data_IF_337832669580
#
_entry.id   IF_337832669580
#
_cell.length_a   1.000
_cell.length_b   1.000
_cell.length_c   1.000
_cell.angle_alpha   90.00
_cell.angle_beta   90.00
_cell.angle_gamma   90.00
#
_symmetry.space_group_name_H-M   'P 1'
#
loop_
_entity.id
_entity.type
_entity.pdbx_description
1 polymer ?
#
# COMPACT_ATOMS: atom_id res chain seq x y z
N UNK A 1 3.55 10.62 -8.72
CA UNK A 1 4.39 9.34 -9.01
C UNK A 1 3.51 8.01 -8.86
N UNK A 2 3.21 7.98 -7.68
CA UNK A 2 2.11 6.54 -8.04
C UNK A 2 1.69 5.88 -9.21
N UNK A 3 0.59 6.26 -9.62
CA UNK A 3 -0.33 5.64 -10.85
C UNK A 3 0.79 5.56 -12.12
N UNK A 4 2.00 6.36 -12.46
CA UNK A 4 3.25 5.88 -13.00
C UNK A 4 3.58 4.94 -12.80
N UNK A 5 4.29 4.47 -11.38
CA UNK A 5 4.87 3.40 -11.24
C UNK A 5 4.07 1.92 -11.14
N UNK A 6 2.39 2.72 -10.71
CA UNK A 6 1.65 0.96 -10.59
C UNK A 6 1.56 0.61 -12.39
N UNK A 7 1.63 1.65 -13.02
CA UNK A 7 1.78 1.27 -14.64
C UNK A 7 2.70 0.55 -15.33
N UNK A 8 3.88 1.04 -14.34
CA UNK A 8 5.21 0.55 -14.94
C UNK A 8 5.57 -1.40 -14.15
N UNK A 9 4.10 -1.67 -13.31
CA UNK A 9 4.30 -2.96 -13.11
C UNK A 9 5.03 -3.25 -11.65
N UNK A 10 5.37 -1.81 -11.12
CA UNK A 10 5.86 -1.93 -9.08
C UNK A 10 4.75 -2.25 -8.40
N UNK A 11 4.99 -3.50 -7.71
CA UNK A 11 4.24 -3.41 -6.52
C UNK A 11 4.53 -4.19 -5.31
N UNK A 12 3.84 -4.09 -4.34
CA UNK A 12 4.91 -4.60 -2.89
C UNK A 12 5.83 -3.68 -2.41
N UNK A 13 6.83 -4.23 -1.82
CA UNK A 13 8.12 -3.49 -1.63
C UNK A 13 9.15 -2.76 -2.13
N UNK A 14 8.49 -3.35 -3.66
CA UNK A 14 9.17 -2.21 -4.55
C UNK A 14 8.45 -1.18 -5.30
N UNK A 15 7.43 -1.11 -4.70
CA UNK A 15 6.42 -0.36 -4.60
C UNK A 15 6.79 0.70 -3.68
N UNK A 16 6.72 0.73 -2.53
CA UNK A 16 6.27 1.25 -1.33
C UNK A 16 7.78 1.96 -1.33
N UNK A 17 9.13 1.00 -1.73
CA UNK A 17 10.71 1.88 -1.62
C UNK A 17 10.86 2.64 -2.73
N UNK A 18 10.14 2.37 -3.95
CA UNK A 18 10.23 3.47 -4.44
C UNK A 18 9.54 4.99 -4.50
N UNK A 19 7.83 5.28 -3.64
CA UNK A 19 7.29 6.01 -3.47
C UNK A 19 8.15 6.61 -2.25
N UNK A 20 8.50 6.21 -1.01
CA UNK A 20 9.46 6.64 -0.03
C UNK A 20 10.48 7.60 -0.51
N UNK A 21 11.84 7.21 -1.76
CA UNK A 21 12.41 7.71 -2.25
C UNK A 21 12.25 9.07 -2.93
N UNK A 22 10.84 9.00 -3.87
CA UNK A 22 9.50 10.00 -4.62
C UNK A 22 9.55 11.34 -3.18
N UNK A 23 9.07 10.51 -2.24
CA UNK A 23 8.51 11.64 -0.92
C UNK A 23 9.84 12.41 -0.78
N UNK A 24 10.82 11.69 -0.04
CA UNK A 24 11.75 12.00 0.38
C UNK A 24 12.71 12.98 -0.40
N UNK A 25 12.73 13.05 -2.08
CA UNK A 25 13.13 13.80 -2.95
C UNK A 25 11.90 14.78 -2.96
N UNK A 26 10.80 14.88 -3.09
CA UNK A 26 9.71 15.98 -3.68
C UNK A 26 9.44 17.02 -2.34
N UNK A 27 9.70 16.41 -1.03
CA UNK A 27 8.74 16.87 -0.09
C UNK A 27 9.94 17.83 0.42
N UNK A 28 9.07 19.39 0.52
CA UNK A 28 9.50 20.54 1.09
C UNK A 28 9.74 20.59 2.42
N UNK A 29 9.48 19.89 3.26
CA UNK A 29 9.92 19.90 5.01
C UNK A 29 9.80 18.31 5.00
N UNK A 30 10.51 18.59 6.15
CA UNK A 30 10.61 16.70 7.19
C UNK A 30 9.07 16.00 7.85
N UNK A 31 8.38 17.02 7.60
CA UNK A 31 7.34 17.12 8.66
C UNK A 31 6.20 16.17 7.31
N UNK A 32 6.36 16.36 6.29
CA UNK A 32 5.40 15.98 5.39
C UNK A 32 5.83 13.68 5.38
N UNK A 33 4.82 13.49 5.60
CA UNK A 33 4.58 12.31 5.68
C UNK A 33 3.04 11.75 4.93
N UNK A 34 3.18 10.85 4.57
CA UNK A 34 1.74 10.01 3.87
C UNK A 34 1.86 8.40 4.23
N UNK A 35 0.54 8.25 4.47
CA UNK A 35 0.09 6.98 4.80
C UNK A 35 -0.47 6.01 3.46
N UNK A 36 -0.27 4.56 4.28
CA UNK A 36 -0.56 4.09 2.24
C UNK A 36 -1.37 2.72 2.62
N UNK A 37 -2.70 2.52 1.75
CA UNK A 37 -3.37 0.72 1.69
C UNK A 37 -3.17 0.72 0.42
N UNK A 38 -1.91 0.00 -0.22
CA UNK A 38 -2.19 -0.67 -1.61
C UNK A 38 -2.58 -2.15 -1.32
N UNK A 39 -3.57 -2.83 -2.55
CA UNK A 39 -4.01 -3.98 -2.35
C UNK A 39 -3.48 -4.64 -4.18
N UNK A 40 -2.74 -5.32 -4.48
CA UNK A 40 -2.29 -6.15 -5.57
C UNK A 40 -3.17 -7.39 -5.59
N UNK A 41 -3.97 -7.82 -6.96
CA UNK A 41 -4.93 -8.66 -6.94
C UNK A 41 -4.40 -9.09 -8.39
N UNK A 42 -4.14 -10.73 -8.27
CA UNK A 42 -3.82 -11.54 -9.17
C UNK A 42 -5.03 -11.63 -10.31
N UNK A 43 -3.99 -12.15 -11.73
CA UNK A 43 -5.05 -11.56 -12.49
C UNK A 43 -6.45 -12.66 -12.33
N UNK A 44 -6.35 -13.63 -11.93
CA UNK A 44 -7.30 -15.11 -11.45
C UNK A 44 -8.18 -14.48 -10.40
N UNK A 45 -7.76 -13.78 -9.70
CA UNK A 45 -8.51 -13.50 -8.25
C UNK A 45 -8.42 -14.12 -7.02
N UNK A 46 -7.52 -15.21 -7.32
CA UNK A 46 -7.64 -15.94 -6.26
C UNK A 46 -6.47 -15.69 -5.31
N UNK A 47 -5.57 -14.29 -5.31
CA UNK A 47 -4.63 -14.37 -4.42
C UNK A 47 -4.26 -12.49 -4.45
N UNK A 48 -4.27 -11.90 -3.19
CA UNK A 48 -4.53 -10.62 -3.17
C UNK A 48 -2.52 -10.81 -2.32
N UNK A 49 -2.00 -9.06 -2.71
CA UNK A 49 -1.27 -8.85 -1.75
C UNK A 49 -1.28 -7.76 -0.67
N UNK A 50 -1.27 -7.45 -0.05
CA UNK A 50 -1.58 -6.07 1.02
C UNK A 50 -0.58 -5.66 1.28
N UNK A 51 -0.04 -4.18 0.88
CA UNK A 51 1.02 -3.45 1.60
C UNK A 51 0.01 -1.81 2.19
N UNK A 52 1.04 -2.05 3.72
CA UNK A 52 0.52 -0.93 4.40
C UNK A 52 1.98 -0.08 5.15
N UNK A 53 1.72 1.37 4.79
CA UNK A 53 2.50 2.27 5.25
C UNK A 53 1.98 3.19 6.44
N UNK A 54 1.97 3.01 7.66
CA UNK A 54 1.27 3.69 8.37
C UNK A 54 -0.57 3.82 8.44
N UNK A 55 -1.24 3.00 7.44
CA UNK A 55 -2.43 3.11 7.57
C UNK A 55 -2.81 1.72 7.93
N UNK A 56 -3.96 2.10 8.96
CA UNK A 56 -5.23 0.83 9.51
C UNK A 56 -5.22 0.07 8.44
N UNK A 57 -5.00 -1.33 8.44
CA UNK A 57 -6.15 -2.35 7.87
C UNK A 57 -7.22 -2.57 7.29
N UNK A 58 -7.03 -2.70 5.89
CA UNK A 58 -8.96 -2.42 5.59
C UNK A 58 -9.38 -3.79 5.99
N UNK A 59 -11.03 -3.74 5.41
CA UNK A 59 -12.00 -4.62 5.31
C UNK A 59 -12.37 -5.72 4.43
N UNK A 60 -12.19 -6.74 4.31
CA UNK A 60 -12.55 -7.55 3.59
C UNK A 60 -13.95 -7.86 4.04
N UNK A 61 -15.13 -7.59 2.84
CA UNK A 61 -16.76 -8.26 2.70
C UNK A 61 -17.01 -8.63 1.35
N UNK A 62 -17.69 -9.73 1.55
CA UNK A 62 -18.03 -10.79 0.61
C UNK A 62 -19.16 -10.99 0.96
N UNK A 63 -20.39 -11.23 -0.26
CA UNK A 63 -21.65 -12.10 -0.31
C UNK A 63 -21.60 -13.17 0.52
N UNK A 64 -22.56 -13.05 1.55
CA UNK A 64 -22.45 -14.57 2.41
C UNK A 64 -21.24 -14.72 3.50
N UNK A 65 -20.30 -13.84 3.56
CA UNK A 65 -19.21 -14.09 4.40
C UNK A 65 -19.50 -13.02 5.55
N UNK A 66 -19.02 -12.75 7.40
CA UNK A 66 -19.04 -12.12 7.88
C UNK A 66 -17.83 -11.04 7.46
N UNK A 67 -18.04 -9.44 7.40
CA UNK A 67 -16.78 -8.88 6.82
C UNK A 67 -15.69 -8.74 7.92
N UNK A 68 -14.54 -8.91 7.85
CA UNK A 68 -13.31 -9.05 8.69
C UNK A 68 -11.96 -8.22 8.43
N UNK A 69 -11.41 -7.89 9.54
CA UNK A 69 -10.27 -6.96 8.53
C UNK A 69 -9.56 -7.85 7.85
N UNK A 70 -8.57 -7.42 7.60
CA UNK A 70 -7.52 -8.32 7.06
C UNK A 70 -6.29 -8.15 7.75
N UNK A 71 -5.23 -9.18 7.70
CA UNK A 71 -3.68 -8.92 8.71
C UNK A 71 -3.35 -7.76 8.36
N UNK A 72 -3.05 -7.29 9.63
CA UNK A 72 -2.29 -6.01 9.72
C UNK A 72 -0.49 -6.31 10.17
N UNK A 73 -0.45 -7.37 9.97
CA UNK A 73 0.93 -7.51 10.06
C UNK A 73 2.02 -7.28 8.56
N UNK A 74 2.80 -7.12 9.00
CA UNK A 74 3.64 -5.77 8.06
C UNK A 74 3.24 -4.55 7.83
N UNK A 75 2.90 -3.95 8.99
CA UNK A 75 2.24 -2.24 8.79
C UNK A 75 3.56 -1.93 8.76
N UNK A 76 4.28 -1.29 8.24
CA UNK A 76 5.22 -0.57 8.19
C UNK A 76 4.91 1.26 8.74
N UNK A 77 6.29 2.12 8.82
CA UNK A 77 6.08 3.11 9.27
C UNK A 77 4.75 3.89 8.56
N UNK A 78 4.50 5.57 8.77
CA UNK A 78 4.23 6.49 6.83
C UNK A 78 5.57 6.33 6.22
N UNK A 79 5.10 6.87 4.98
CA UNK A 79 6.38 7.13 3.93
C UNK A 79 6.91 8.42 4.41
N UNK A 80 8.00 8.80 4.30
CA UNK A 80 8.54 9.93 4.58
C UNK A 80 9.46 10.19 5.87
#
# INVERSE_FOLDING_TARGET
>A
AWRALTLAGLCGDELLGTLQQVLEHERSDDEIFATLCAVDISPDGRRAGLCLAGHPSPLLAAPGVPARLLPYDNNGPALG
#
